data_IF_429127029158
#
_entry.id   IF_429127029158
#
_cell.length_a   1.000
_cell.length_b   1.000
_cell.length_c   1.000
_cell.angle_alpha   90.00
_cell.angle_beta   90.00
_cell.angle_gamma   90.00
#
_symmetry.space_group_name_H-M   'P 1'
#
loop_
_entity.id
_entity.type
_entity.pdbx_description
1 polymer ?
#
# COMPACT_ATOMS: atom_id res chain seq x y z
N UNK A 1 -16.47 -72.25 -17.87
CA UNK A 1 -16.04 -71.14 -18.68
C UNK A 1 -14.84 -70.32 -18.25
N UNK A 2 -13.68 -70.74 -18.72
CA UNK A 2 -12.00 -70.23 -18.43
C UNK A 2 -12.37 -69.04 -19.01
N UNK A 3 -12.31 -67.83 -18.53
CA UNK A 3 -12.32 -66.08 -19.05
C UNK A 3 -10.62 -65.99 -19.72
N UNK A 4 -10.96 -66.35 -21.05
CA UNK A 4 -9.12 -65.75 -21.92
C UNK A 4 -9.20 -64.64 -22.21
N UNK A 5 -7.84 -64.26 -21.00
CA UNK A 5 -7.49 -62.52 -21.50
C UNK A 5 -6.30 -62.46 -22.33
N UNK A 6 -6.80 -61.89 -23.16
CA UNK A 6 -6.08 -61.41 -24.48
C UNK A 6 -5.11 -60.48 -23.78
N UNK A 7 -4.03 -60.94 -23.69
CA UNK A 7 -2.94 -59.53 -23.24
C UNK A 7 -2.04 -59.01 -24.91
N UNK A 8 -3.19 -58.14 -25.53
CA UNK A 8 -1.79 -57.93 -26.62
C UNK A 8 -0.71 -56.80 -26.19
N UNK A 9 0.04 -57.96 -26.29
CA UNK A 9 1.40 -56.68 -26.10
C UNK A 9 1.75 -56.35 -27.08
N UNK A 10 1.26 -54.88 -27.85
CA UNK A 10 1.41 -54.19 -29.07
C UNK A 10 3.01 -53.61 -28.88
N UNK A 11 3.62 -54.64 -29.74
CA UNK A 11 5.34 -54.02 -29.75
C UNK A 11 4.96 -53.29 -30.78
N UNK A 12 4.85 -52.45 -31.19
CA UNK A 12 5.23 -51.07 -32.12
C UNK A 12 6.93 -51.14 -32.58
N UNK A 13 7.46 -52.40 -32.95
CA UNK A 13 8.86 -51.88 -33.35
C UNK A 13 9.15 -50.37 -34.64
N UNK A 14 9.41 -49.28 -34.40
CA UNK A 14 10.14 -48.45 -35.45
C UNK A 14 9.27 -48.31 -36.64
N UNK A 15 7.80 -48.12 -36.05
CA UNK A 15 7.63 -46.95 -37.22
C UNK A 15 7.27 -45.60 -36.67
N UNK A 16 8.31 -44.37 -36.81
CA UNK A 16 7.44 -43.31 -36.87
C UNK A 16 6.28 -42.67 -37.66
N UNK A 17 5.03 -43.05 -37.29
CA UNK A 17 3.88 -42.86 -38.09
C UNK A 17 3.77 -41.07 -37.55
N UNK A 18 3.89 -40.30 -37.79
CA UNK A 18 4.41 -38.88 -37.85
C UNK A 18 2.58 -38.44 -38.33
N UNK A 19 1.56 -38.88 -37.55
CA UNK A 19 0.29 -38.94 -38.17
C UNK A 19 -0.75 -38.62 -36.85
N UNK A 20 -0.33 -37.91 -35.43
CA UNK A 20 -1.83 -37.80 -34.24
C UNK A 20 -0.80 -36.21 -34.24
N UNK A 21 -1.12 -35.00 -34.85
CA UNK A 21 -1.49 -33.89 -33.96
C UNK A 21 -2.36 -33.97 -32.76
N UNK A 22 -3.19 -34.78 -32.74
CA UNK A 22 -3.93 -35.15 -31.68
C UNK A 22 -4.22 -36.95 -31.26
N UNK A 23 -4.19 -36.61 -29.82
CA UNK A 23 -4.61 -37.67 -28.91
C UNK A 23 -6.28 -37.75 -28.63
N UNK A 24 -6.98 -38.62 -29.13
CA UNK A 24 -8.50 -38.55 -28.39
C UNK A 24 -8.91 -39.93 -28.23
N UNK A 25 -9.77 -39.61 -26.66
CA UNK A 25 -9.86 -40.55 -25.61
C UNK A 25 -11.65 -40.60 -25.79
N UNK A 26 -12.20 -41.19 -26.51
CA UNK A 26 -13.43 -41.12 -26.87
C UNK A 26 -14.01 -42.67 -25.37
N UNK A 27 -13.36 -43.68 -24.95
CA UNK A 27 -13.43 -44.89 -24.18
C UNK A 27 -12.42 -44.62 -22.72
N UNK A 28 -11.99 -45.82 -22.24
CA UNK A 28 -11.21 -45.56 -20.94
C UNK A 28 -10.01 -45.70 -20.86
N UNK A 29 -9.47 -44.48 -20.42
CA UNK A 29 -7.97 -44.47 -20.22
C UNK A 29 -7.45 -44.55 -19.08
N UNK A 30 -6.44 -45.90 -18.18
CA UNK A 30 -6.17 -45.74 -16.91
C UNK A 30 -4.53 -46.05 -17.16
N UNK A 31 -3.97 -44.79 -16.31
CA UNK A 31 -2.40 -45.30 -16.21
C UNK A 31 -2.18 -46.60 -15.21
N UNK A 32 -1.19 -46.91 -15.09
CA UNK A 32 -0.76 -47.86 -13.71
C UNK A 32 0.52 -47.30 -13.28
N UNK A 33 0.45 -47.78 -11.88
CA UNK A 33 1.91 -47.14 -11.07
C UNK A 33 3.20 -47.12 -11.70
N UNK A 34 4.22 -46.34 -11.78
CA UNK A 34 5.52 -46.08 -12.84
C UNK A 34 4.87 -45.39 -14.12
N UNK A 35 3.89 -45.39 -14.81
CA UNK A 35 3.80 -45.02 -15.84
C UNK A 35 3.99 -43.61 -15.98
N UNK A 36 4.35 -42.86 -17.03
CA UNK A 36 4.19 -41.43 -17.75
C UNK A 36 3.51 -41.44 -18.86
N UNK A 37 2.63 -40.53 -18.80
CA UNK A 37 1.97 -40.08 -20.46
C UNK A 37 2.44 -38.97 -21.08
N UNK A 38 3.17 -38.87 -22.30
CA UNK A 38 3.56 -37.52 -22.94
C UNK A 38 2.42 -37.42 -24.11
N UNK A 39 2.24 -35.98 -24.04
CA UNK A 39 1.53 -35.65 -25.51
C UNK A 39 2.62 -34.77 -26.09
N UNK A 40 2.86 -35.01 -27.30
CA UNK A 40 3.17 -34.60 -28.11
C UNK A 40 2.27 -33.70 -29.24
N UNK A 41 1.32 -33.95 -29.52
CA UNK A 41 0.04 -33.23 -29.66
C UNK A 41 -0.77 -32.90 -29.08
N UNK A 42 -2.35 -32.76 -29.80
CA UNK A 42 -3.21 -32.22 -29.01
C UNK A 42 -4.09 -32.90 -27.70
N UNK A 43 -4.54 -32.87 -27.07
CA UNK A 43 -5.42 -34.15 -26.15
C UNK A 43 -6.76 -33.60 -25.99
N UNK A 44 -7.18 -34.19 -26.60
CA UNK A 44 -8.95 -34.46 -26.32
C UNK A 44 -9.11 -35.56 -25.39
N UNK A 45 -10.11 -35.06 -24.29
CA UNK A 45 -10.28 -36.12 -23.44
C UNK A 45 -12.26 -36.17 -23.02
N UNK A 46 -13.07 -37.00 -24.37
CA UNK A 46 -14.56 -37.20 -24.30
C UNK A 46 -14.80 -38.71 -23.32
N UNK A 47 -13.74 -39.45 -22.85
CA UNK A 47 -14.21 -41.16 -22.09
C UNK A 47 -13.73 -40.11 -20.72
N UNK A 48 -13.41 -41.65 -20.24
CA UNK A 48 -12.87 -41.39 -18.54
C UNK A 48 -11.63 -41.64 -18.92
N UNK A 49 -11.01 -40.79 -18.21
CA UNK A 49 -9.75 -40.62 -18.11
C UNK A 49 -8.86 -40.63 -16.38
N UNK A 50 -7.90 -42.07 -16.27
CA UNK A 50 -7.84 -41.92 -15.11
C UNK A 50 -6.41 -42.22 -14.60
N UNK A 51 -5.77 -40.98 -14.34
CA UNK A 51 -3.68 -41.21 -14.26
C UNK A 51 -3.40 -42.27 -13.41
N UNK A 52 -4.33 -42.17 -12.43
CA UNK A 52 -4.04 -43.53 -11.02
C UNK A 52 -2.24 -42.77 -9.87
N UNK A 53 -2.96 -41.53 -10.15
CA UNK A 53 -1.15 -40.22 -9.32
C UNK A 53 -0.17 -40.75 -10.11
N UNK A 54 -0.48 -40.91 -11.25
CA UNK A 54 0.76 -40.50 -12.23
C UNK A 54 1.41 -39.01 -12.77
N UNK A 55 2.09 -39.16 -14.10
CA UNK A 55 2.36 -38.18 -14.61
C UNK A 55 1.92 -38.15 -16.09
N UNK A 56 1.07 -36.96 -16.44
CA UNK A 56 0.96 -36.44 -17.68
C UNK A 56 1.54 -35.26 -18.36
N UNK A 57 2.60 -35.43 -19.00
CA UNK A 57 3.32 -34.51 -19.92
C UNK A 57 3.13 -33.59 -20.68
N UNK A 58 2.75 -32.74 -21.11
CA UNK A 58 2.81 -31.99 -22.80
C UNK A 58 4.22 -30.93 -23.16
N UNK A 59 4.79 -32.15 -24.26
CA UNK A 59 6.32 -31.86 -24.73
C UNK A 59 6.12 -31.61 -26.51
N UNK A 60 4.91 -31.24 -26.85
CA UNK A 60 4.79 -31.13 -28.03
C UNK A 60 6.07 -29.32 -28.52
N UNK A 61 6.18 -29.85 -29.69
CA UNK A 61 7.33 -28.56 -30.75
C UNK A 61 5.83 -27.68 -31.29
N UNK A 62 4.93 -27.68 -31.46
CA UNK A 62 3.87 -26.71 -31.84
C UNK A 62 2.70 -27.04 -31.08
N UNK A 63 1.84 -25.69 -30.31
CA UNK A 63 1.10 -25.06 -29.71
C UNK A 63 0.43 -26.36 -29.76
N UNK A 64 -0.15 -26.94 -28.25
CA UNK A 64 -1.07 -27.69 -27.78
C UNK A 64 -2.00 -27.20 -27.00
N UNK A 65 -3.30 -28.00 -27.53
CA UNK A 65 -4.55 -27.51 -26.88
C UNK A 65 -5.35 -28.99 -26.28
N UNK A 66 -5.44 -28.64 -24.60
CA UNK A 66 -6.38 -29.61 -23.85
C UNK A 66 -7.80 -29.55 -23.66
N UNK A 67 -8.47 -30.35 -24.57
CA UNK A 67 -10.09 -30.18 -24.77
C UNK A 67 -10.65 -31.32 -24.50
N UNK A 68 -12.01 -31.27 -24.86
CA UNK A 68 -13.07 -32.36 -24.48
C UNK A 68 -14.06 -32.31 -24.02
N UNK A 69 -15.18 -32.98 -23.58
CA UNK A 69 -16.66 -33.31 -22.80
C UNK A 69 -16.25 -33.48 -21.51
N UNK A 70 -15.34 -34.37 -21.76
CA UNK A 70 -15.57 -35.03 -20.29
C UNK A 70 -14.58 -34.42 -19.27
N UNK A 71 -15.17 -34.29 -18.26
CA UNK A 71 -14.17 -33.81 -16.75
C UNK A 71 -13.01 -34.33 -16.42
N UNK A 72 -11.96 -33.55 -16.45
CA UNK A 72 -10.39 -34.01 -16.93
C UNK A 72 -9.54 -33.87 -15.73
N UNK A 73 -9.02 -34.58 -15.07
CA UNK A 73 -8.61 -34.51 -13.93
C UNK A 73 -6.88 -34.85 -13.76
N UNK A 74 -6.01 -34.37 -13.50
CA UNK A 74 -4.39 -34.48 -13.21
C UNK A 74 -4.03 -34.76 -12.06
N UNK A 75 -3.45 -36.26 -11.49
CA UNK A 75 -2.84 -36.13 -10.36
C UNK A 75 -1.98 -34.98 -10.76
N UNK A 76 -0.32 -35.20 -11.10
CA UNK A 76 0.55 -34.42 -11.58
C UNK A 76 0.63 -34.15 -13.15
N UNK A 77 0.11 -32.57 -13.44
CA UNK A 77 0.90 -32.03 -14.44
C UNK A 77 2.06 -31.18 -15.14
N UNK A 78 2.78 -31.98 -16.19
CA UNK A 78 3.72 -30.94 -16.45
C UNK A 78 3.65 -30.46 -17.75
N UNK A 79 3.82 -28.84 -18.15
CA UNK A 79 3.83 -27.84 -19.00
C UNK A 79 5.38 -27.59 -19.37
N UNK A 80 5.84 -28.57 -20.65
CA UNK A 80 7.02 -28.61 -21.31
C UNK A 80 6.93 -28.24 -22.73
N UNK A 81 6.04 -27.71 -23.02
CA UNK A 81 6.20 -27.28 -24.44
C UNK A 81 6.19 -25.56 -24.53
N UNK A 82 7.39 -25.37 -25.53
CA UNK A 82 7.42 -23.74 -25.38
C UNK A 82 6.91 -23.02 -26.41
N UNK A 83 6.13 -23.60 -26.99
CA UNK A 83 5.30 -23.00 -28.16
C UNK A 83 3.72 -22.87 -27.25
N UNK A 84 3.87 -23.42 -26.27
CA UNK A 84 2.27 -23.18 -24.98
C UNK A 84 1.26 -24.45 -25.02
N UNK A 85 0.48 -24.22 -24.13
CA UNK A 85 -0.59 -24.98 -24.31
C UNK A 85 -1.88 -24.18 -23.63
N UNK A 86 -2.72 -24.47 -24.83
CA UNK A 86 -4.12 -23.48 -24.17
C UNK A 86 -5.71 -24.76 -24.11
N UNK A 87 -5.87 -24.21 -22.70
CA UNK A 87 -6.91 -24.88 -21.81
C UNK A 87 -8.81 -24.81 -23.14
N UNK A 88 -9.08 -25.62 -23.61
CA UNK A 88 -10.44 -25.85 -23.67
C UNK A 88 -11.77 -26.55 -22.89
N UNK A 89 -11.08 -27.04 -22.15
CA UNK A 89 -11.63 -27.17 -20.96
C UNK A 89 -11.13 -27.11 -19.62
N UNK A 90 -12.14 -26.82 -18.39
CA UNK A 90 -11.57 -26.68 -17.28
C UNK A 90 -10.96 -27.77 -16.78
N UNK A 91 -9.68 -28.01 -15.90
CA UNK A 91 -9.20 -29.18 -15.92
C UNK A 91 -9.00 -29.00 -13.76
N UNK A 92 -8.88 -29.90 -13.42
CA UNK A 92 -8.18 -30.17 -11.85
C UNK A 92 -6.93 -30.56 -12.24
N UNK A 93 -6.07 -30.45 -11.56
CA UNK A 93 -4.75 -30.82 -11.03
C UNK A 93 -4.78 -31.61 -9.13
N UNK A 94 -4.56 -32.75 -9.05
CA UNK A 94 -4.81 -32.69 -6.98
C UNK A 94 -3.71 -32.58 -6.70
N UNK A 95 -2.33 -33.16 -7.52
CA UNK A 95 -1.15 -32.92 -6.77
C UNK A 95 0.34 -32.19 -6.75
N UNK A 96 0.48 -31.71 -8.29
CA UNK A 96 1.15 -30.93 -8.63
C UNK A 96 1.48 -30.23 -10.10
N UNK A 97 1.41 -29.46 -10.06
CA UNK A 97 1.74 -28.63 -11.80
C UNK A 97 3.29 -28.23 -11.72
N UNK A 98 3.67 -28.85 -12.97
CA UNK A 98 5.31 -28.48 -13.06
C UNK A 98 5.08 -27.89 -14.63
N UNK A 99 5.32 -26.22 -13.65
CA UNK A 99 5.49 -25.27 -15.11
C UNK A 99 6.95 -25.24 -15.71
N UNK A 100 7.63 -26.19 -16.59
CA UNK A 100 9.21 -26.36 -17.16
C UNK A 100 9.35 -25.13 -18.49
N UNK A 101 8.49 -25.19 -19.35
CA UNK A 101 8.54 -24.78 -20.32
C UNK A 101 7.45 -23.75 -21.16
N UNK A 102 6.82 -23.15 -21.40
CA UNK A 102 6.21 -21.80 -22.13
C UNK A 102 5.27 -21.82 -21.41
N UNK A 103 4.18 -21.01 -22.31
CA UNK A 103 2.57 -20.75 -21.68
C UNK A 103 1.41 -21.74 -21.49
N UNK A 104 0.95 -21.79 -20.31
CA UNK A 104 -0.61 -22.56 -19.89
C UNK A 104 -1.59 -21.42 -20.10
N UNK A 105 -2.17 -21.13 -21.52
CA UNK A 105 -3.17 -20.20 -21.52
C UNK A 105 -4.56 -20.88 -20.48
N UNK A 106 -5.11 -20.36 -20.23
CA UNK A 106 -6.11 -20.75 -19.05
C UNK A 106 -7.76 -20.57 -20.25
N UNK A 107 -7.42 -19.45 -21.37
CA UNK A 107 -8.60 -19.07 -22.47
C UNK A 107 -10.23 -19.75 -21.72
N UNK A 108 -10.58 -18.52 -20.94
CA UNK A 108 -11.51 -18.72 -20.16
C UNK A 108 -11.98 -20.14 -19.38
N UNK A 109 -10.78 -20.91 -19.11
CA UNK A 109 -11.43 -21.79 -18.19
C UNK A 109 -10.59 -21.50 -17.12
N UNK A 110 -10.76 -22.25 -15.82
CA UNK A 110 -10.54 -22.88 -14.37
C UNK A 110 -9.43 -23.78 -14.51
N UNK A 111 -8.37 -23.75 -13.89
CA UNK A 111 -7.54 -24.61 -13.55
C UNK A 111 -7.77 -24.23 -11.95
N UNK A 112 -7.84 -25.28 -11.15
CA UNK A 112 -7.86 -25.75 -9.91
C UNK A 112 -6.74 -26.82 -9.44
N UNK A 113 -5.96 -25.98 -8.76
CA UNK A 113 -5.27 -26.62 -8.13
C UNK A 113 -6.09 -27.62 -6.71
N UNK A 114 -6.25 -29.15 -6.11
CA UNK A 114 -7.19 -29.24 -5.55
C UNK A 114 -5.77 -30.15 -4.41
N UNK A 115 -4.34 -29.45 -4.12
CA UNK A 115 -3.70 -29.84 -3.02
C UNK A 115 -3.18 -28.39 -2.36
N UNK A 116 -3.32 -28.44 -1.17
CA UNK A 116 -2.96 -27.45 0.06
C UNK A 116 -1.67 -26.63 -0.07
N UNK A 117 -0.55 -27.53 -0.29
CA UNK A 117 0.80 -27.28 -0.43
C UNK A 117 1.07 -26.53 -0.87
N UNK A 118 1.98 -25.14 -0.56
CA UNK A 118 2.84 -24.71 -1.09
C UNK A 118 3.27 -24.68 -2.66
N UNK A 119 4.04 -25.91 -1.81
CA UNK A 119 5.09 -26.82 -3.74
C UNK A 119 4.29 -27.52 -4.57
N UNK A 120 2.99 -27.38 -4.82
CA UNK A 120 1.77 -28.15 -5.46
C UNK A 120 1.97 -27.55 -7.13
N UNK A 121 2.47 -26.10 -7.22
CA UNK A 121 2.66 -25.54 -7.84
C UNK A 121 4.49 -25.21 -8.41
N UNK A 122 5.13 -25.84 -9.00
CA UNK A 122 6.46 -25.70 -9.23
C UNK A 122 6.80 -25.17 -10.53
N UNK A 123 7.97 -23.66 -11.16
CA UNK A 123 8.19 -23.20 -11.89
C UNK A 123 9.74 -23.14 -12.50
N UNK A 124 10.36 -23.75 -13.37
CA UNK A 124 11.78 -23.30 -13.79
C UNK A 124 11.18 -22.21 -14.74
N UNK A 125 10.71 -21.96 -15.93
CA UNK A 125 10.82 -21.64 -16.88
C UNK A 125 8.95 -20.61 -17.21
N UNK A 126 7.90 -21.80 -17.56
CA UNK A 126 6.81 -21.33 -17.47
C UNK A 126 6.16 -21.16 -17.19
N UNK A 127 4.13 -20.80 -17.45
CA UNK A 127 4.10 -19.74 -16.73
C UNK A 127 2.51 -20.00 -17.52
N UNK A 128 1.45 -19.61 -16.25
CA UNK A 128 0.04 -18.85 -16.56
C UNK A 128 -0.64 -17.99 -17.30
N UNK A 129 -1.12 -18.26 -18.20
CA UNK A 129 -1.72 -16.78 -18.55
C UNK A 129 -3.13 -16.80 -18.54
N UNK A 130 -3.63 -15.89 -17.95
CA UNK A 130 -5.27 -15.51 -17.38
C UNK A 130 -5.47 -14.53 -17.82
N UNK A 131 -5.17 -13.63 -19.04
CA UNK A 131 -5.86 -12.16 -19.74
C UNK A 131 -7.01 -12.01 -20.32
N UNK A 132 -7.92 -12.87 -19.78
CA UNK A 132 -9.04 -12.37 -20.10
C UNK A 132 -10.30 -11.52 -19.13
N UNK A 133 -10.33 -10.16 -19.73
CA UNK A 133 -11.17 -9.23 -19.07
C UNK A 133 -12.78 -9.56 -18.52
N UNK A 134 -13.23 -10.32 -18.94
CA UNK A 134 -14.11 -11.08 -17.98
C UNK A 134 -14.71 -12.14 -17.15
N UNK A 135 -12.85 -11.79 -16.60
CA UNK A 135 -12.56 -12.87 -15.18
C UNK A 135 -12.93 -14.26 -15.76
N UNK A 136 -12.84 -14.58 -16.88
CA UNK A 136 -13.25 -15.87 -17.49
C UNK A 136 -12.46 -17.11 -17.04
N UNK A 137 -10.75 -16.91 -17.22
CA UNK A 137 -9.85 -17.25 -17.12
C UNK A 137 -9.10 -17.59 -15.74
N UNK A 138 -9.44 -18.27 -14.95
CA UNK A 138 -8.92 -18.20 -13.30
C UNK A 138 -7.90 -19.62 -13.21
N UNK A 139 -7.15 -19.30 -12.04
CA UNK A 139 -6.72 -20.63 -11.31
C UNK A 139 -6.87 -20.16 -10.16
N UNK A 140 -7.53 -21.20 -9.49
CA UNK A 140 -8.11 -21.74 -8.11
C UNK A 140 -7.11 -22.47 -7.43
N UNK A 141 -7.07 -22.24 -6.31
CA UNK A 141 -6.01 -23.19 -5.25
C UNK A 141 -6.64 -23.48 -4.25
N UNK A 142 -7.38 -24.73 -3.82
CA UNK A 142 -7.53 -25.01 -2.52
C UNK A 142 -6.39 -24.78 -1.84
N UNK A 143 -6.54 -24.56 -0.50
CA UNK A 143 -5.40 -24.37 0.72
C UNK A 143 -6.09 -24.49 1.61
N UNK A 144 -6.90 -23.95 2.63
CA UNK A 144 -8.00 -24.03 3.52
C UNK A 144 -6.97 -23.48 4.78
N UNK A 145 -6.25 -23.38 5.80
CA UNK A 145 -5.87 -23.13 6.90
C UNK A 145 -4.14 -23.56 6.67
N UNK A 146 -3.71 -23.94 5.57
CA UNK A 146 -2.22 -23.91 5.67
C UNK A 146 -1.76 -22.62 5.28
N UNK A 147 -0.12 -22.39 6.31
CA UNK A 147 0.42 -21.06 6.21
C UNK A 147 1.83 -20.83 5.77
N UNK A 148 2.43 -20.13 4.85
CA UNK A 148 2.95 -19.84 4.12
C UNK A 148 2.78 -19.26 2.91
N UNK A 149 4.12 -19.35 1.90
CA UNK A 149 3.96 -18.26 0.42
C UNK A 149 3.49 -19.20 -0.37
N UNK A 150 2.25 -19.30 -0.87
CA UNK A 150 1.60 -19.76 -2.45
C UNK A 150 2.17 -18.80 -3.77
N UNK A 151 2.58 -19.24 -4.75
CA UNK A 151 3.32 -18.56 -5.86
C UNK A 151 2.20 -18.89 -6.95
N UNK A 152 0.97 -17.82 -7.18
CA UNK A 152 0.64 -18.06 -8.72
C UNK A 152 1.59 -17.23 -9.77
N UNK A 153 2.05 -18.49 -10.49
CA UNK A 153 2.40 -18.24 -11.50
C UNK A 153 2.57 -17.18 -13.37
N UNK A 154 1.89 -16.29 -12.59
CA UNK A 154 0.97 -15.49 -14.19
C UNK A 154 1.75 -15.28 -15.45
N UNK A 155 2.02 -14.24 -16.11
CA UNK A 155 2.68 -14.43 -17.00
C UNK A 155 1.64 -13.48 -18.31
N UNK A 156 2.25 -12.54 -18.70
CA UNK A 156 1.51 -11.58 -20.16
C UNK A 156 1.74 -12.75 -22.17
N UNK A 157 0.87 -12.22 -22.09
CA UNK A 157 0.34 -12.90 -23.30
C UNK A 157 1.82 -12.78 -24.43
N UNK A 158 2.56 -11.60 -24.19
CA UNK A 158 4.24 -11.34 -24.51
C UNK A 158 5.47 -11.98 -23.84
N UNK A 159 5.31 -13.20 -23.15
CA UNK A 159 5.64 -13.37 -21.92
C UNK A 159 6.87 -13.16 -21.04
N UNK A 160 6.15 -12.24 -20.98
CA UNK A 160 6.76 -11.28 -19.35
C UNK A 160 6.37 -11.95 -18.17
N UNK A 161 7.17 -12.80 -17.25
CA UNK A 161 6.74 -13.01 -15.89
C UNK A 161 6.24 -12.13 -14.54
N UNK A 162 5.05 -12.65 -14.05
CA UNK A 162 4.44 -11.26 -13.36
C UNK A 162 3.85 -11.95 -12.20
N UNK A 163 4.45 -12.61 -11.13
CA UNK A 163 3.72 -14.02 -10.30
C UNK A 163 3.12 -12.94 -9.38
N UNK A 164 1.47 -13.59 -9.06
CA UNK A 164 0.80 -12.78 -8.07
C UNK A 164 1.20 -14.08 -6.91
N UNK A 165 2.25 -13.22 -5.55
CA UNK A 165 2.25 -14.01 -4.56
C UNK A 165 1.57 -13.80 -3.20
N UNK A 166 1.07 -14.84 -2.61
CA UNK A 166 -0.06 -15.11 -1.74
C UNK A 166 1.03 -15.10 -0.50
N UNK A 167 1.35 -14.67 0.48
CA UNK A 167 2.37 -15.33 1.96
C UNK A 167 1.25 -14.92 2.91
N UNK A 168 0.58 -16.25 3.52
CA UNK A 168 -0.57 -16.88 4.39
C UNK A 168 0.25 -16.72 5.68
N UNK A 169 0.01 -15.70 6.57
CA UNK A 169 0.23 -15.67 8.16
C UNK A 169 -0.33 -16.68 9.18
N UNK A 170 -1.93 -16.45 8.92
CA UNK A 170 -2.70 -17.26 9.38
C UNK A 170 -4.01 -17.19 9.13
N UNK A 171 -5.03 -18.06 9.78
CA UNK A 171 -6.36 -18.43 9.60
C UNK A 171 -6.55 -18.72 8.40
N UNK A 172 -7.77 -19.12 7.98
CA UNK A 172 -8.53 -20.42 6.86
C UNK A 172 -8.94 -19.53 5.96
N UNK A 173 -7.69 -19.75 4.88
CA UNK A 173 -8.22 -18.21 3.84
C UNK A 173 -8.97 -19.63 3.01
N UNK A 174 -9.70 -20.62 3.06
CA UNK A 174 -10.66 -21.28 2.12
C UNK A 174 -9.76 -21.65 0.75
N UNK A 175 -10.45 -21.37 -0.39
CA UNK A 175 -10.08 -21.80 -1.19
C UNK A 175 -9.55 -20.14 -2.09
N UNK A 176 -8.59 -20.21 -2.71
CA UNK A 176 -8.25 -18.72 -3.57
C UNK A 176 -7.93 -18.71 -4.87
N UNK A 177 -8.98 -17.66 -5.23
CA UNK A 177 -9.31 -17.78 -6.61
C UNK A 177 -9.05 -16.77 -6.98
N UNK A 178 -7.96 -16.31 -8.46
CA UNK A 178 -6.70 -15.20 -8.66
C UNK A 178 -7.24 -15.48 -10.40
N UNK A 179 -7.45 -14.17 -11.26
CA UNK A 179 -7.17 -13.94 -12.46
C UNK A 179 -6.47 -12.12 -12.27
N UNK A 180 -5.82 -12.32 -13.76
CA UNK A 180 -5.21 -10.88 -13.69
C UNK A 180 -5.33 -10.51 -15.33
N UNK A 181 -5.54 -9.63 -16.23
CA UNK A 181 -5.55 -9.19 -17.15
C UNK A 181 -4.95 -8.03 -17.64
N UNK A 182 -3.96 -7.94 -18.50
CA UNK A 182 -3.71 -5.93 -19.08
C UNK A 182 -5.08 -5.41 -19.39
N UNK A 183 -4.82 -3.92 -19.43
CA UNK A 183 -5.78 -2.96 -19.75
C UNK A 183 -5.03 -2.33 -21.00
N UNK A 184 -5.61 -1.19 -21.87
CA UNK A 184 -5.21 -0.46 -22.28
C UNK A 184 -4.81 0.78 -21.78
N UNK A 185 -4.74 1.81 -22.37
CA UNK A 185 -4.46 3.94 -21.65
C UNK A 185 -5.69 3.55 -21.31
N UNK A 186 -6.01 4.85 -20.25
CA UNK A 186 -6.65 4.62 -19.05
C UNK A 186 -7.58 3.72 -18.09
N UNK A 187 -6.73 2.77 -18.19
CA UNK A 187 -7.08 1.36 -17.65
C UNK A 187 -8.43 0.67 -18.06
N UNK A 188 -8.97 0.63 -19.01
CA UNK A 188 -9.64 -0.27 -19.72
C UNK A 188 -9.85 -1.03 -20.55
N UNK A 189 -10.49 -2.07 -20.21
CA UNK A 189 -11.70 -2.13 -19.52
C UNK A 189 -11.79 -2.51 -18.03
N UNK A 190 -13.21 -2.02 -17.95
CA UNK A 190 -12.68 -2.36 -15.90
C UNK A 190 -13.15 -3.73 -15.75
N UNK A 191 -12.83 -4.33 -14.41
CA UNK A 191 -13.67 -5.60 -14.24
C UNK A 191 -15.16 -5.22 -13.68
N UNK A 192 -15.62 -6.15 -14.82
CA UNK A 192 -17.33 -6.02 -14.32
C UNK A 192 -17.98 -7.45 -13.89
N UNK A 193 -17.06 -8.50 -13.24
CA UNK A 193 -17.27 -9.72 -12.92
C UNK A 193 -16.23 -10.43 -12.50
N UNK A 194 -16.55 -10.89 -10.60
CA UNK A 194 -17.77 -11.15 -9.82
C UNK A 194 -18.16 -9.48 -9.43
N UNK A 195 -17.10 -8.24 -9.57
CA UNK A 195 -17.28 -7.32 -8.65
C UNK A 195 -16.90 -6.47 -9.49
N UNK A 196 -17.84 -5.47 -10.02
CA UNK A 196 -17.79 -4.22 -10.74
C UNK A 196 -16.95 -2.94 -10.32
N UNK A 197 -15.83 -2.90 -11.08
CA UNK A 197 -15.25 -1.27 -11.10
C UNK A 197 -15.88 -0.14 -11.34
N UNK A 198 -15.69 0.86 -11.18
CA UNK A 198 -16.54 1.87 -12.11
C UNK A 198 -15.53 2.86 -12.12
N UNK A 199 -14.70 3.31 -11.45
CA UNK A 199 -13.76 3.99 -11.72
C UNK A 199 -12.21 3.76 -11.49
N UNK A 200 -11.55 4.77 -11.92
CA UNK A 200 -10.08 4.73 -11.42
C UNK A 200 -9.84 6.27 -11.01
N UNK A 201 -10.81 6.80 -9.89
CA UNK A 201 -10.52 7.55 -9.30
C UNK A 201 -9.97 8.16 -8.03
N UNK A 202 -9.37 9.23 -7.96
CA UNK A 202 -8.49 9.64 -6.57
C UNK A 202 -9.48 9.41 -5.42
N UNK A 203 -9.07 9.53 -4.02
CA UNK A 203 -9.90 9.92 -2.90
C UNK A 203 -10.87 11.19 -2.84
N UNK A 204 -10.62 12.01 -3.89
CA UNK A 204 -10.95 13.97 -4.09
C UNK A 204 -12.13 13.38 -5.31
N UNK A 205 -12.39 12.22 -6.02
CA UNK A 205 -13.40 11.59 -7.29
C UNK A 205 -11.97 12.69 -8.74
N UNK A 206 -11.19 12.89 -8.64
CA UNK A 206 -10.16 13.04 -10.05
C UNK A 206 -9.96 11.76 -10.45
N UNK A 207 -9.89 11.80 -12.07
CA UNK A 207 -8.97 10.55 -12.64
C UNK A 207 -7.88 10.72 -12.45
N UNK A 208 -7.65 9.34 -12.00
CA UNK A 208 -6.34 8.65 -11.62
C UNK A 208 -6.05 7.58 -12.24
N UNK A 209 -6.31 7.56 -13.63
CA UNK A 209 -5.99 6.61 -14.33
C UNK A 209 -4.57 7.00 -15.58
N UNK A 210 -4.13 8.00 -15.30
CA UNK A 210 -2.92 8.17 -15.96
C UNK A 210 -1.74 7.64 -14.83
N UNK A 211 -2.01 7.63 -13.90
CA UNK A 211 -0.72 7.23 -12.42
C UNK A 211 -1.13 5.88 -12.24
N UNK A 212 -1.95 4.98 -12.62
CA UNK A 212 -2.40 3.49 -12.80
C UNK A 212 -1.96 2.77 -13.53
N UNK A 213 -1.11 1.56 -13.11
CA UNK A 213 -0.94 0.82 -14.19
C UNK A 213 -1.55 -0.21 -14.66
N UNK A 214 -1.87 -0.15 -15.99
CA UNK A 214 -2.80 -0.91 -17.14
C UNK A 214 -2.84 -2.29 -16.53
N UNK A 215 -2.95 -3.20 -15.55
CA UNK A 215 -3.57 -4.33 -15.33
C UNK A 215 -4.37 -4.03 -13.87
N UNK A 216 -5.34 -5.48 -14.10
CA UNK A 216 -6.00 -5.23 -13.05
C UNK A 216 -5.59 -6.98 -12.05
N UNK A 217 -5.94 -7.27 -10.67
CA UNK A 217 -5.62 -8.75 -10.56
C UNK A 217 -7.19 -8.42 -9.62
N UNK A 218 -8.11 -9.80 -10.22
CA UNK A 218 -8.92 -10.21 -9.76
C UNK A 218 -8.89 -11.30 -8.41
N UNK A 219 -8.82 -10.96 -7.12
CA UNK A 219 -8.01 -12.10 -6.10
C UNK A 219 -9.93 -12.36 -4.95
N UNK A 220 -10.73 -13.40 -5.10
CA UNK A 220 -11.44 -13.90 -4.28
C UNK A 220 -10.75 -14.83 -3.23
N UNK A 221 -11.97 -15.14 -2.40
CA UNK A 221 -11.05 -15.87 -1.50
C UNK A 221 -12.86 -16.60 -0.46
N UNK A 222 -12.99 -17.86 -0.70
CA UNK A 222 -14.06 -18.76 -0.18
C UNK A 222 -13.99 -18.83 1.67
N UNK A 223 -13.11 -19.25 2.45
CA UNK A 223 -12.35 -18.84 3.89
C UNK A 223 -12.79 -17.61 5.11
N UNK A 224 -13.25 -18.53 6.59
CA UNK A 224 -14.04 -17.96 6.89
C UNK A 224 -13.12 -16.76 7.08
N UNK A 225 -11.83 -16.60 7.91
CA UNK A 225 -10.92 -16.36 8.38
C UNK A 225 -9.93 -16.19 8.21
N UNK A 226 -8.41 -15.20 7.31
CA UNK A 226 -7.39 -15.26 6.63
C UNK A 226 -6.76 -14.09 6.76
N UNK A 227 -5.73 -14.39 7.29
CA UNK A 227 -4.28 -12.70 7.17
C UNK A 227 -3.32 -13.15 6.11
N UNK A 228 -3.45 -12.77 5.10
CA UNK A 228 -1.97 -12.56 4.08
C UNK A 228 -1.30 -11.18 4.11
N UNK A 229 0.10 -11.47 3.26
CA UNK A 229 0.64 -10.27 2.63
C UNK A 229 0.33 -10.73 1.12
N UNK A 230 0.10 -9.51 0.60
CA UNK A 230 -0.41 -9.84 -0.83
C UNK A 230 0.83 -9.54 -2.01
N UNK A 231 1.32 -9.85 -2.83
CA UNK A 231 2.57 -9.49 -3.64
C UNK A 231 2.22 -9.13 -4.58
N UNK A 232 2.24 -8.17 -5.46
CA UNK A 232 1.47 -7.97 -6.84
C UNK A 232 2.71 -7.85 -7.78
N UNK A 233 3.23 -8.09 -8.90
CA UNK A 233 4.02 -7.61 -10.06
C UNK A 233 3.08 -7.46 -11.30
N UNK A 234 3.64 -6.35 -11.91
CA UNK A 234 3.25 -5.91 -13.35
C UNK A 234 4.48 -5.52 -14.02
N UNK A 235 4.13 -6.50 -15.93
CA UNK A 235 5.53 -6.17 -16.84
C UNK A 235 6.09 -4.29 -16.62
N UNK A 236 6.78 -3.80 -16.78
CA UNK A 236 7.28 -2.92 -16.80
C UNK A 236 6.76 -1.82 -18.23
N UNK A 237 6.33 -2.72 -19.05
CA UNK A 237 5.45 -1.80 -20.29
C UNK A 237 4.29 -1.69 -19.55
N UNK A 238 3.46 -2.25 -18.56
CA UNK A 238 2.50 -1.41 -17.96
C UNK A 238 2.39 -1.03 -16.76
N UNK A 239 3.53 -0.63 -16.23
CA UNK A 239 4.20 0.72 -15.28
C UNK A 239 3.92 1.38 -16.26
N UNK A 240 4.95 1.81 -17.20
CA UNK A 240 5.39 2.80 -17.66
C UNK A 240 6.49 3.95 -16.91
N UNK A 241 6.22 4.98 -16.96
CA UNK A 241 6.51 5.89 -16.18
C UNK A 241 6.21 6.04 -14.81
N UNK A 242 5.31 5.28 -14.36
CA UNK A 242 4.76 5.18 -12.75
C UNK A 242 6.15 4.99 -11.82
N UNK A 243 6.00 5.65 -10.36
CA UNK A 243 7.24 5.79 -9.44
C UNK A 243 6.24 5.51 -8.17
N UNK A 244 7.06 5.12 -7.08
CA UNK A 244 6.51 4.77 -6.17
C UNK A 244 5.42 4.29 -6.09
N UNK A 245 5.38 2.66 -6.47
CA UNK A 245 3.96 2.08 -6.48
C UNK A 245 3.42 1.52 -5.04
N UNK A 246 1.98 1.94 -4.76
CA UNK A 246 1.37 1.09 -4.26
C UNK A 246 0.59 0.59 -4.51
N UNK A 247 -0.62 -0.22 -4.23
CA UNK A 247 -1.57 -0.96 -3.92
C UNK A 247 -2.84 -0.35 -3.48
N UNK A 248 -3.84 -0.89 -4.12
CA UNK A 248 -5.13 -0.41 -3.39
C UNK A 248 -6.17 -1.33 -3.89
N UNK A 249 -7.00 -1.41 -2.96
CA UNK A 249 -8.34 -2.68 -3.23
C UNK A 249 -9.79 -1.68 -2.98
N UNK A 250 -10.16 -2.41 -4.81
CA UNK A 250 -11.79 -1.85 -4.99
C UNK A 250 -12.64 -2.31 -3.80
N UNK A 251 -13.61 -1.41 -3.62
CA UNK A 251 -14.67 -1.90 -2.12
C UNK A 251 -15.32 -1.21 -2.82
N UNK A 252 -16.51 -2.61 -2.86
CA UNK A 252 -17.57 -2.89 -3.49
C UNK A 252 -18.92 -2.26 -2.77
N UNK A 253 -18.71 -2.44 -1.25
CA UNK A 253 -19.50 -1.50 -0.50
C UNK A 253 -19.71 0.13 -0.43
N UNK A 254 -18.52 0.24 -0.86
CA UNK A 254 -18.25 2.15 -0.35
C UNK A 254 -18.31 2.41 -1.89
N UNK A 255 -18.11 1.72 -3.11
CA UNK A 255 -18.55 2.10 -4.70
C UNK A 255 -16.86 3.15 -4.82
N UNK A 256 -15.81 2.59 -4.12
CA UNK A 256 -14.85 3.64 -4.38
C UNK A 256 -13.33 2.41 -3.83
N UNK A 257 -11.89 2.81 -4.21
CA UNK A 257 -10.64 2.56 -3.57
C UNK A 257 -10.79 2.51 -2.51
N UNK A 258 -10.13 1.90 -1.83
CA UNK A 258 -9.46 1.78 -0.13
C UNK A 258 -8.33 2.47 -0.16
N UNK A 259 -8.40 3.03 1.10
CA UNK A 259 -6.97 3.41 1.46
C UNK A 259 -5.95 2.64 1.43
N UNK A 260 -4.78 2.74 0.95
CA UNK A 260 -3.85 2.17 1.21
C UNK A 260 -3.54 1.55 2.67
N UNK A 261 -3.11 0.39 2.60
CA UNK A 261 -3.22 -0.40 4.27
C UNK A 261 -1.55 -0.29 4.31
N UNK A 262 -1.40 0.41 5.64
CA UNK A 262 0.44 0.59 6.31
C UNK A 262 1.06 -0.11 6.09
N UNK A 263 2.31 0.44 5.79
CA UNK A 263 3.51 -0.61 5.37
C UNK A 263 3.61 -1.90 4.08
N UNK A 264 3.23 -1.08 3.46
CA UNK A 264 3.37 -1.66 1.83
C UNK A 264 4.99 -1.16 1.53
N UNK A 265 5.72 -2.28 0.64
CA UNK A 265 6.68 -1.92 0.51
C UNK A 265 6.85 -1.93 -1.45
N UNK A 266 7.79 -1.47 -1.80
CA UNK A 266 7.50 -1.64 -3.59
C UNK A 266 8.70 -1.41 -3.97
N UNK A 267 9.07 -2.35 -5.05
CA UNK A 267 10.40 -2.31 -6.34
C UNK A 267 9.85 -1.54 -7.64
N UNK A 268 10.24 -1.41 -8.75
CA UNK A 268 10.29 -0.99 -9.83
C UNK A 268 8.94 -1.34 -10.87
N UNK A 269 8.54 -2.56 -10.02
CA UNK A 269 7.57 -3.37 -10.36
C UNK A 269 6.64 -4.44 -9.78
N UNK A 270 6.99 -4.19 -8.50
CA UNK A 270 5.91 -4.90 -7.57
C UNK A 270 5.62 -4.19 -6.54
N UNK A 271 4.38 -4.76 -5.88
CA UNK A 271 4.07 -3.73 -4.22
C UNK A 271 3.28 -5.32 -3.34
N UNK A 272 4.12 -4.96 -2.41
CA UNK A 272 3.74 -6.06 -0.99
C UNK A 272 3.02 -5.35 -0.25
N UNK A 273 1.66 -5.49 -0.31
CA UNK A 273 0.84 -5.24 1.06
C UNK A 273 0.46 -6.19 1.78
N UNK A 274 1.14 -5.82 3.51
CA UNK A 274 1.18 -6.83 4.70
C UNK A 274 -0.75 -6.73 5.15
N UNK A 275 -0.32 -8.12 5.87
CA UNK A 275 -2.14 -7.71 6.49
C UNK A 275 -3.36 -7.56 5.81
N UNK A 276 -3.18 -8.35 4.45
CA UNK A 276 -4.79 -8.38 3.91
C UNK A 276 -5.87 -9.40 4.46
N UNK A 277 -6.74 -9.00 4.17
CA UNK A 277 -8.01 -9.76 5.22
C UNK A 277 -8.97 -9.80 4.10
N UNK A 278 -8.98 -8.62 3.33
CA UNK A 278 -9.88 -8.47 2.27
C UNK A 278 -9.54 -8.29 0.75
N UNK A 279 -10.73 -9.56 -0.07
CA UNK A 279 -10.33 -9.59 -1.47
C UNK A 279 -10.96 -8.92 -2.33
N UNK A 280 -10.71 -8.72 -3.29
CA UNK A 280 -11.31 -8.10 -3.92
C UNK A 280 -11.14 -7.52 -5.52
N UNK A 281 -11.12 -6.79 -6.37
CA UNK A 281 -10.21 -6.39 -7.11
C UNK A 281 -9.17 -5.60 -6.74
N UNK A 282 -7.82 -5.60 -7.34
CA UNK A 282 -6.68 -4.67 -6.88
C UNK A 282 -6.36 -3.86 -8.33
N UNK A 283 -5.17 -3.42 -7.94
CA UNK A 283 -4.45 -1.88 -8.97
C UNK A 283 -3.39 -2.15 -8.32
N UNK A 284 -2.40 -1.87 -9.30
CA UNK A 284 -1.27 -0.77 -8.58
C UNK A 284 -1.18 0.69 -8.99
N UNK A 285 -0.98 1.63 -7.88
CA UNK A 285 -0.52 3.13 -8.63
C UNK A 285 0.60 3.70 -7.95
N UNK A 286 0.79 4.80 -9.11
CA UNK A 286 1.57 5.99 -8.32
C UNK A 286 1.24 6.21 -6.84
N UNK A 287 2.08 6.39 -5.58
CA UNK A 287 1.68 7.47 -5.03
C UNK A 287 2.65 8.63 -5.19
N UNK A 288 2.19 9.25 -6.36
CA UNK A 288 2.82 11.16 -6.78
C UNK A 288 1.62 11.61 -5.82
N UNK A 289 1.21 11.05 -4.66
CA UNK A 289 0.59 12.23 -4.11
C UNK A 289 1.41 12.27 -2.80
N UNK A 290 2.68 13.34 -2.43
CA UNK A 290 3.25 13.38 -1.81
C UNK A 290 1.82 13.04 -0.02
N UNK A 291 2.50 12.90 0.78
CA UNK A 291 1.92 12.74 2.13
C UNK A 291 1.68 14.33 2.34
N UNK A 292 1.09 14.98 2.88
CA UNK A 292 1.00 16.88 3.05
C UNK A 292 2.66 16.73 4.22
N UNK A 293 2.89 17.81 3.49
CA UNK A 293 3.88 18.73 4.77
C UNK A 293 2.81 18.69 6.27
N UNK A 294 2.88 18.01 7.24
CA UNK A 294 2.50 18.11 8.46
C UNK A 294 2.91 19.79 9.29
N UNK A 295 2.12 20.86 8.79
CA UNK A 295 1.86 21.65 9.37
C UNK A 295 1.68 21.83 10.74
N UNK A 296 2.89 21.66 11.77
CA UNK A 296 2.42 21.90 13.10
C UNK A 296 1.75 23.47 13.73
N UNK A 297 2.61 24.45 12.90
CA UNK A 297 2.19 25.89 13.20
C UNK A 297 2.57 26.44 12.19
N UNK A 298 1.34 27.80 12.32
CA UNK A 298 1.88 29.26 12.15
C UNK A 298 0.83 30.08 12.50
N UNK A 299 1.87 31.39 13.11
CA UNK A 299 2.22 32.59 13.67
C UNK A 299 1.89 33.64 13.23
N UNK A 300 1.85 34.75 13.34
CA UNK A 300 1.74 36.34 13.09
C UNK A 300 2.18 37.06 13.97
N UNK A 301 3.40 37.93 13.99
CA UNK A 301 3.65 38.67 15.37
C UNK A 301 4.26 39.94 14.68
N UNK A 302 3.53 41.26 15.20
CA UNK A 302 3.52 42.39 14.51
C UNK A 302 5.00 43.19 15.99
N UNK A 303 6.36 43.21 15.05
CA UNK A 303 7.41 43.42 15.63
C UNK A 303 7.76 45.01 14.94
N UNK A 304 7.76 45.79 15.76
CA UNK A 304 8.41 47.14 15.27
C UNK A 304 7.66 46.84 14.12
N UNK A 305 7.96 47.45 12.73
CA UNK A 305 7.17 48.10 11.77
C UNK A 305 7.42 46.84 10.66
N UNK A 306 7.07 45.35 11.28
CA UNK A 306 7.55 44.28 10.67
C UNK A 306 5.81 43.76 10.86
N UNK A 307 5.41 43.07 10.07
CA UNK A 307 5.02 41.82 10.49
C UNK A 307 5.96 40.34 10.39
N UNK A 308 6.29 39.46 11.59
CA UNK A 308 7.15 38.46 11.25
C UNK A 308 6.27 37.06 11.41
N UNK A 309 6.45 36.56 10.44
CA UNK A 309 5.58 34.90 10.35
C UNK A 309 6.84 33.86 10.57
N UNK A 310 5.96 33.16 11.36
CA UNK A 310 6.89 31.98 11.52
C UNK A 310 6.10 30.72 11.34
N UNK A 311 6.77 29.75 11.31
CA UNK A 311 6.06 28.05 10.94
C UNK A 311 6.87 27.03 11.23
N UNK A 312 6.39 25.82 11.64
CA UNK A 312 7.28 25.06 12.09
C UNK A 312 6.45 23.66 11.22
N UNK A 313 6.92 22.68 10.65
CA UNK A 313 6.45 21.38 9.79
C UNK A 313 7.18 20.36 10.63
N UNK A 314 6.21 19.39 10.96
CA UNK A 314 6.88 18.18 11.45
C UNK A 314 7.32 16.99 10.11
N UNK A 315 7.22 17.02 8.89
CA UNK A 315 7.76 16.14 8.03
C UNK A 315 7.34 16.87 6.90
N UNK A 316 8.46 17.14 5.73
CA UNK A 316 8.37 17.52 4.28
C UNK A 316 8.25 16.12 3.62
N UNK A 317 7.47 16.06 2.38
CA UNK A 317 7.79 15.69 0.80
C UNK A 317 7.56 16.05 -0.09
N UNK A 318 8.34 16.61 -0.95
CA UNK A 318 8.58 16.84 -2.55
C UNK A 318 8.21 18.52 -2.18
N UNK A 319 8.35 19.12 -0.86
CA UNK A 319 7.95 20.12 -0.58
C UNK A 319 8.99 21.09 -1.63
N UNK A 320 8.60 22.16 -2.52
CA UNK A 320 9.14 23.18 -3.23
C UNK A 320 9.59 23.55 -2.31
N UNK A 321 8.55 24.50 -1.52
CA UNK A 321 8.52 25.84 -0.52
C UNK A 321 6.94 26.24 -0.07
N UNK A 322 7.26 27.43 0.27
CA UNK A 322 5.88 28.17 0.70
C UNK A 322 5.91 29.25 0.26
N UNK A 323 4.83 29.67 -0.84
CA UNK A 323 4.22 30.65 -0.93
C UNK A 323 3.73 31.81 0.15
N UNK A 324 4.18 33.44 0.60
CA UNK A 324 3.73 33.89 1.73
C UNK A 324 2.50 34.87 0.92
N UNK A 325 0.85 34.79 1.42
CA UNK A 325 0.16 35.55 0.42
C UNK A 325 -0.60 36.47 2.14
N UNK A 326 -0.87 38.23 1.64
CA UNK A 326 -1.21 38.79 2.42
C UNK A 326 -2.99 39.21 1.77
N UNK A 327 -3.77 39.46 3.35
CA UNK A 327 -4.79 40.42 2.51
C UNK A 327 -5.32 41.39 3.47
N UNK A 328 -6.27 42.09 2.89
CA UNK A 328 -6.56 43.23 4.00
C UNK A 328 -7.95 43.11 3.98
N UNK A 329 -8.33 42.22 3.05
CA UNK A 329 -10.28 42.31 3.14
C UNK A 329 -11.23 40.63 3.21
N UNK A 330 -9.56 39.39 3.11
CA UNK A 330 -9.82 38.02 2.96
C UNK A 330 -10.67 37.77 1.76
N UNK A 331 -10.86 38.50 0.90
CA UNK A 331 -10.97 37.86 -0.55
C UNK A 331 -10.12 38.01 -1.03
N UNK A 332 -9.41 39.23 -1.59
CA UNK A 332 -8.11 39.10 -2.43
C UNK A 332 -6.78 38.73 -1.64
N UNK A 333 -6.22 38.34 -2.32
CA UNK A 333 -4.42 37.64 -1.94
C UNK A 333 -3.61 37.91 -2.63
N UNK A 334 -2.60 38.82 -2.17
CA UNK A 334 -1.21 39.02 -2.37
C UNK A 334 -0.59 38.43 -2.29
N UNK A 335 0.65 37.71 -3.08
CA UNK A 335 2.02 36.83 -3.30
C UNK A 335 2.96 37.95 -2.14
N UNK A 336 3.51 37.79 -1.55
CA UNK A 336 4.49 38.42 -1.15
C UNK A 336 5.71 38.15 -0.78
N UNK A 337 5.99 37.17 -1.20
CA UNK A 337 7.28 36.72 -1.12
C UNK A 337 7.32 34.51 -1.01
N UNK A 338 8.32 34.12 -1.26
CA UNK A 338 8.74 32.57 -1.44
C UNK A 338 9.71 32.38 0.13
N UNK A 339 9.73 31.05 0.65
CA UNK A 339 10.42 30.53 1.24
C UNK A 339 10.66 29.34 0.53
N UNK A 340 11.84 29.00 0.06
CA UNK A 340 12.27 27.31 -0.26
C UNK A 340 12.12 26.10 0.91
N UNK A 341 11.19 25.54 0.48
CA UNK A 341 11.09 24.04 1.83
C UNK A 341 12.47 23.54 1.29
N UNK A 342 12.68 22.25 2.39
CA UNK A 342 13.82 21.58 2.48
C UNK A 342 13.66 20.18 1.37
N UNK A 343 12.53 19.85 0.36
CA UNK A 343 11.91 18.83 -0.09
C UNK A 343 12.47 17.57 0.56
N UNK A 344 12.83 16.74 0.98
CA UNK A 344 12.23 15.43 2.09
C UNK A 344 13.35 16.28 3.32
N UNK A 345 11.67 16.11 4.48
CA UNK A 345 12.86 15.85 5.78
C UNK A 345 12.01 15.26 6.52
N UNK A 346 12.35 14.38 7.70
CA UNK A 346 11.71 13.88 8.34
C UNK A 346 11.79 14.12 10.43
N UNK A 347 12.40 15.55 10.04
CA UNK A 347 12.40 15.97 11.79
C UNK A 347 11.45 17.45 11.20
N UNK A 348 11.56 18.20 12.20
CA UNK A 348 11.26 19.20 12.38
C UNK A 348 11.76 20.71 11.83
N UNK A 349 11.44 20.91 11.47
CA UNK A 349 12.09 22.59 10.78
C UNK A 349 11.12 23.42 11.12
N UNK A 350 12.08 24.53 10.80
CA UNK A 350 11.39 26.10 11.42
C UNK A 350 11.68 27.12 10.75
N UNK A 351 10.84 27.93 10.72
CA UNK A 351 11.01 28.94 9.15
C UNK A 351 10.58 30.16 9.45
N UNK A 352 10.82 31.40 8.90
CA UNK A 352 10.33 32.71 9.37
C UNK A 352 10.51 33.03 7.93
N UNK A 353 9.46 34.24 8.05
CA UNK A 353 9.74 35.46 6.92
C UNK A 353 9.31 36.68 7.43
N UNK A 354 9.95 37.92 6.99
CA UNK A 354 9.91 39.14 7.82
C UNK A 354 8.82 40.54 6.86
N UNK A 355 7.60 40.15 6.40
CA UNK A 355 7.10 41.20 6.09
C UNK A 355 7.16 43.01 6.64
N UNK A 356 7.78 43.96 5.87
CA UNK A 356 7.60 45.00 6.02
C UNK A 356 6.09 45.93 6.02
N UNK A 357 6.00 47.07 6.99
CA UNK A 357 4.78 47.23 7.12
C UNK A 357 4.82 48.48 6.04
N UNK A 358 4.08 48.89 4.84
CA UNK A 358 4.18 50.44 4.85
C UNK A 358 3.24 51.37 5.57
N UNK A 359 3.91 52.32 5.48
CA UNK A 359 3.45 53.22 6.35
C UNK A 359 2.03 54.48 6.11
N UNK A 360 1.05 53.84 4.90
CA UNK A 360 0.23 54.17 4.24
C UNK A 360 -0.84 52.82 4.71
N UNK A 361 -1.23 52.54 6.08
CA UNK A 361 -2.35 51.90 6.32
C UNK A 361 -3.13 52.76 6.37
N UNK A 362 -4.11 53.34 6.00
CA UNK A 362 -5.59 54.01 6.76
C UNK A 362 -6.30 53.60 7.63
N UNK A 363 -6.38 54.45 8.59
CA UNK A 363 -6.63 54.29 10.07
C UNK A 363 -8.07 53.34 10.17
N UNK A 364 -8.77 52.74 9.03
CA UNK A 364 -9.96 51.95 9.05
C UNK A 364 -9.68 50.48 9.01
N UNK A 365 -8.60 50.02 8.61
CA UNK A 365 -7.78 48.36 8.33
C UNK A 365 -7.32 47.65 9.85
N UNK A 366 -8.06 47.51 10.52
CA UNK A 366 -7.30 47.37 12.06
C UNK A 366 -6.85 45.94 11.72
N UNK A 367 -6.72 45.30 10.70
CA UNK A 367 -6.42 43.46 10.88
C UNK A 367 -5.45 43.62 9.32
N UNK A 368 -4.51 42.43 9.20
CA UNK A 368 -3.61 42.29 8.01
C UNK A 368 -3.80 40.90 8.45
N UNK A 369 -4.44 39.81 7.42
CA UNK A 369 -4.30 38.68 7.65
C UNK A 369 -3.46 38.12 6.02
N UNK A 370 -2.80 36.50 6.83
CA UNK A 370 -1.87 36.21 6.16
C UNK A 370 -2.00 34.43 6.15
N UNK A 371 -1.65 33.94 5.03
CA UNK A 371 -1.50 32.62 5.11
C UNK A 371 -0.78 32.15 4.11
N UNK A 372 -0.03 30.53 4.72
CA UNK A 372 0.89 30.21 3.61
C UNK A 372 0.59 29.06 2.34
N UNK A 373 0.93 29.17 1.39
CA UNK A 373 -0.08 28.49 0.28
C UNK A 373 1.76 27.83 0.03
N UNK A 374 1.75 26.39 0.15
CA UNK A 374 3.01 25.39 0.90
C UNK A 374 2.70 24.79 -1.12
N UNK A 375 3.49 24.69 -1.55
CA UNK A 375 3.65 24.26 -2.95
C UNK A 375 4.80 23.14 -3.11
N UNK A 376 4.51 21.78 -3.55
CA UNK A 376 5.34 20.75 -4.06
C UNK A 376 6.07 20.83 -5.54
N UNK A 377 6.90 20.53 -5.68
CA UNK A 377 7.69 20.17 -6.68
C UNK A 377 6.96 19.99 -8.07
N UNK A 378 5.99 19.36 -8.13
CA UNK A 378 4.51 19.25 -9.07
C UNK A 378 3.80 20.40 -8.97
N UNK A 379 3.90 20.76 -8.17
CA UNK A 379 3.18 22.48 -8.56
C UNK A 379 1.42 22.31 -7.71
N UNK A 380 1.31 21.51 -7.03
CA UNK A 380 0.12 20.68 -6.34
C UNK A 380 0.47 21.86 -4.82
N UNK A 381 -0.30 22.66 -4.33
CA UNK A 381 -0.42 23.04 -3.51
C UNK A 381 -1.25 23.15 -2.22
N UNK A 382 -1.25 23.44 -0.86
CA UNK A 382 -2.19 23.46 0.12
C UNK A 382 -2.47 24.71 0.91
N UNK A 383 -3.13 25.60 1.30
CA UNK A 383 -2.85 26.49 2.57
C UNK A 383 -3.24 26.22 3.54
N UNK A 384 -2.20 27.12 4.71
CA UNK A 384 -2.58 27.15 6.12
C UNK A 384 -3.67 27.72 6.67
N UNK A 385 -3.95 27.41 7.83
CA UNK A 385 -5.12 28.34 8.02
C UNK A 385 -4.68 29.94 8.04
N UNK A 386 -5.41 30.57 8.23
CA UNK A 386 -5.69 32.29 7.60
C UNK A 386 -4.78 32.73 9.36
N UNK A 387 -4.27 33.54 9.67
CA UNK A 387 -3.53 34.42 11.01
C UNK A 387 -4.04 36.00 10.56
N UNK A 388 -4.19 36.37 11.79
CA UNK A 388 -4.28 37.77 11.34
C UNK A 388 -3.85 38.82 12.04
N UNK A 389 -3.07 39.38 12.00
CA UNK A 389 -2.66 40.62 12.72
C UNK A 389 -2.78 41.86 13.28
N UNK A 390 -2.96 42.38 14.41
CA UNK A 390 -3.51 43.69 14.54
C UNK A 390 -2.99 44.63 14.20
N UNK A 391 -3.12 45.84 13.73
CA UNK A 391 -2.27 46.93 13.71
C UNK A 391 -2.21 47.87 14.58
N UNK A 392 -2.48 47.88 15.29
CA UNK A 392 -2.79 48.77 16.66
C UNK A 392 -2.04 48.15 18.00
N UNK A 393 -1.90 46.86 17.96
CA UNK A 393 -0.99 46.10 19.19
C UNK A 393 0.22 45.66 18.29
N UNK A 394 1.27 46.10 18.79
CA UNK A 394 2.42 45.98 18.77
C UNK A 394 2.83 44.73 19.70
N UNK A 395 3.35 43.73 19.38
CA UNK A 395 3.72 42.52 20.31
C UNK A 395 5.18 42.67 20.47
N UNK A 396 5.57 43.49 22.02
CA UNK A 396 6.34 43.46 22.62
C UNK A 396 6.84 42.19 22.57
N UNK A 397 8.30 41.55 22.10
CA UNK A 397 9.00 40.39 22.68
C UNK A 397 9.09 40.78 24.02
N UNK A 398 8.47 40.25 25.21
CA UNK A 398 8.59 40.25 26.37
C UNK A 398 9.28 38.44 26.11
N UNK A 399 10.31 38.57 26.43
CA UNK A 399 11.52 37.13 26.57
C UNK A 399 11.22 37.16 27.67
N UNK A 400 10.34 36.32 27.94
CA UNK A 400 10.09 35.39 29.65
C UNK A 400 10.78 34.71 29.80
N UNK A 401 12.05 35.48 30.67
CA UNK A 401 12.81 33.87 31.34
C UNK A 401 12.88 33.68 32.63
N UNK A 402 12.54 32.36 33.03
CA UNK A 402 12.41 31.23 33.84
C UNK A 402 13.51 31.22 34.47
N UNK A 403 13.72 31.91 35.74
CA UNK A 403 15.12 31.61 36.27
C UNK A 403 14.27 30.32 37.44
N UNK A 404 15.30 29.13 38.01
CA UNK A 404 14.99 28.56 39.31
C UNK A 404 16.29 28.17 40.08
N UNK A 405 16.04 28.11 41.68
CA UNK A 405 17.46 27.99 41.94
C UNK A 405 16.69 27.47 43.62
N UNK A 406 17.47 26.63 44.41
CA UNK A 406 18.75 25.84 43.80
C UNK A 406 18.20 24.77 43.39
N UNK A 407 18.88 24.34 42.39
CA UNK A 407 18.92 23.09 41.30
C UNK A 407 20.35 22.33 41.06
N UNK A 408 20.14 21.41 41.78
CA UNK A 408 19.17 20.60 42.25
C UNK A 408 18.80 21.28 43.68
N UNK A 409 17.32 20.81 44.31
CA UNK A 409 16.91 21.13 45.62
C UNK A 409 16.56 20.31 46.52
N UNK A 410 16.35 20.80 47.69
CA UNK A 410 16.21 20.07 48.85
C UNK A 410 14.91 20.22 49.80
N UNK A 411 14.97 21.56 50.15
CA UNK A 411 13.83 22.21 50.96
C UNK A 411 12.64 23.01 50.70
N UNK A 412 13.14 23.62 49.70
CA UNK A 412 12.61 25.00 48.94
C UNK A 412 13.08 25.31 47.54
N UNK A 413 12.19 25.62 46.76
CA UNK A 413 12.56 26.12 45.27
C UNK A 413 12.00 27.10 44.83
N UNK A 414 12.96 28.16 44.22
CA UNK A 414 12.57 29.09 44.06
C UNK A 414 11.99 29.57 42.90
N UNK A 415 11.49 30.50 42.07
CA UNK A 415 11.14 30.46 40.82
C UNK A 415 11.07 31.73 40.11
N UNK A 416 11.56 32.57 39.49
CA UNK A 416 11.62 33.90 39.17
C UNK A 416 11.69 34.27 37.91
N UNK A 417 10.56 35.14 36.99
CA UNK A 417 10.31 35.24 36.37
C UNK A 417 10.64 36.80 35.71
N UNK A 418 11.25 37.02 34.69
CA UNK A 418 11.78 38.59 34.36
C UNK A 418 10.29 39.27 34.17
N UNK A 419 9.71 39.00 34.59
CA UNK A 419 7.90 39.73 34.15
C UNK A 419 7.61 39.52 35.35
N UNK A 420 7.69 41.03 35.76
CA UNK A 420 7.31 41.17 38.06
C UNK A 420 5.45 41.76 38.10
N UNK A 421 5.11 41.89 36.64
CA UNK A 421 3.65 42.16 36.49
C UNK A 421 2.71 40.72 36.29
N UNK A 422 3.44 40.48 35.47
CA UNK A 422 2.39 38.91 34.86
C UNK A 422 2.07 37.69 35.80
N UNK A 423 1.05 37.61 35.78
CA UNK A 423 0.35 36.04 36.40
C UNK A 423 0.39 35.31 35.68
N UNK A 424 0.99 34.19 36.26
CA UNK A 424 1.02 32.39 35.32
C UNK A 424 0.44 31.88 36.43
N UNK A 425 0.11 30.85 36.00
CA UNK A 425 -0.87 30.02 36.39
C UNK A 425 0.51 28.90 36.20
N UNK A 426 0.61 28.06 37.16
CA UNK A 426 2.07 27.26 37.73
C UNK A 426 1.30 25.60 38.06
N UNK A 427 1.90 24.17 37.00
CA UNK A 427 1.92 23.20 37.23
C UNK A 427 3.57 22.39 37.91
N UNK A 428 3.74 21.87 38.46
CA UNK A 428 4.39 20.90 38.92
C UNK A 428 4.52 19.67 38.83
N UNK A 429 5.16 19.30 37.40
CA UNK A 429 4.80 17.57 37.41
C UNK A 429 5.67 16.73 38.23
N UNK A 430 5.50 15.41 38.34
CA UNK A 430 6.52 14.35 38.62
C UNK A 430 7.44 14.03 37.37
N UNK A 431 7.88 12.97 37.43
CA UNK A 431 8.74 12.59 36.36
C UNK A 431 7.66 11.28 35.85
N UNK A 432 6.31 11.06 36.23
CA UNK A 432 5.50 9.94 35.74
C UNK A 432 3.94 11.20 34.79
N UNK A 433 4.42 12.49 35.18
CA UNK A 433 3.55 13.56 34.88
C UNK A 433 2.29 13.80 35.59
N UNK A 434 2.68 13.47 36.62
CA UNK A 434 1.55 13.52 38.07
C UNK A 434 1.63 15.04 38.28
N UNK A 435 0.51 15.84 38.51
CA UNK A 435 0.45 17.11 39.25
C UNK A 435 0.52 16.97 40.62
N UNK A 436 1.94 17.89 41.26
CA UNK A 436 2.15 17.51 42.47
C UNK A 436 1.45 19.32 43.19
N UNK A 437 1.59 20.03 42.07
CA UNK A 437 1.60 21.48 42.50
C UNK A 437 0.77 21.99 41.46
N UNK A 438 -0.47 22.84 41.96
CA UNK A 438 -1.53 23.38 40.65
C UNK A 438 -1.49 25.04 41.51
N UNK A 439 -1.18 25.77 40.92
CA UNK A 439 -1.23 27.72 41.82
C UNK A 439 -0.84 28.69 40.55
N UNK A 440 -1.15 29.66 41.17
CA UNK A 440 -0.54 31.23 40.46
C UNK A 440 0.91 31.77 40.94
N UNK A 441 1.10 32.35 40.50
CA UNK A 441 2.55 33.35 40.60
C UNK A 441 2.35 34.52 39.63
N UNK A 442 3.25 35.73 40.72
CA UNK A 442 3.28 36.95 39.51
C UNK A 442 4.49 37.33 39.94
N UNK A 443 5.77 37.60 39.22
CA UNK A 443 7.04 38.11 39.20
C UNK A 443 7.90 36.90 39.89
N UNK A 444 7.79 36.19 41.22
CA UNK A 444 8.67 35.43 42.22
C UNK A 444 8.17 34.39 42.96
N UNK A 445 7.93 33.37 42.93
CA UNK A 445 7.73 32.85 44.14
C UNK A 445 8.33 31.62 44.59
N UNK A 446 8.22 31.43 46.01
CA UNK A 446 8.62 29.94 46.91
C UNK A 446 8.11 28.55 46.82
N UNK A 447 8.22 27.65 46.99
CA UNK A 447 7.44 26.22 46.86
C UNK A 447 8.50 25.58 48.03
N UNK A 448 7.61 25.53 48.83
CA UNK A 448 8.32 24.41 49.91
C UNK A 448 7.79 22.34 49.40
N UNK A 449 9.20 22.19 48.83
CA UNK A 449 9.03 20.77 48.40
C UNK A 449 9.55 19.80 49.45
N UNK A 450 9.75 19.75 50.54
CA UNK A 450 10.25 19.13 51.84
C UNK A 450 9.51 17.81 51.80
N UNK A 451 8.49 17.75 51.43
CA UNK A 451 7.67 16.58 51.32
C UNK A 451 7.42 15.69 49.95
N UNK A 452 8.62 16.14 49.31
CA UNK A 452 8.58 15.92 47.86
C UNK A 452 9.15 14.18 47.95
N UNK A 453 9.07 13.35 46.82
CA UNK A 453 10.44 12.42 46.91
C UNK A 453 11.37 12.64 46.55
N UNK A 454 12.87 12.13 46.26
CA UNK A 454 14.06 12.85 45.33
C UNK A 454 13.28 12.11 44.03
N UNK A 455 12.86 12.90 42.76
CA UNK A 455 12.58 12.94 41.35
C UNK A 455 13.17 13.87 40.90
N UNK A 456 12.80 13.94 39.46
CA UNK A 456 13.15 15.13 38.55
C UNK A 456 11.87 15.70 38.31
N UNK A 457 11.36 17.11 38.30
CA UNK A 457 9.95 16.92 38.64
C UNK A 457 10.06 18.45 37.19
N UNK A 458 9.36 18.84 36.54
CA UNK A 458 8.57 19.31 35.10
C UNK A 458 8.02 20.60 35.88
N UNK A 459 8.22 22.02 35.74
CA UNK A 459 7.39 23.53 36.02
C UNK A 459 7.10 23.94 35.03
N UNK A 460 5.51 23.44 35.00
CA UNK A 460 5.14 24.44 33.85
C UNK A 460 4.33 25.35 34.03
N UNK A 461 4.91 26.97 33.80
CA UNK A 461 4.38 28.39 33.88
C UNK A 461 3.37 28.64 32.46
N UNK A 462 2.18 28.59 31.98
CA UNK A 462 1.17 29.12 31.46
C UNK A 462 0.76 30.54 31.44
N UNK A 463 0.13 31.37 30.85
CA UNK A 463 -0.04 32.55 30.25
C UNK A 463 -1.31 32.71 29.31
N UNK A 464 -2.06 33.55 28.84
CA UNK A 464 -2.31 34.12 27.65
C UNK A 464 -1.66 34.11 26.36
N UNK A 465 -0.12 34.38 26.72
CA UNK A 465 0.83 34.52 25.88
C UNK A 465 1.81 33.83 25.65
N UNK A 466 2.10 32.97 26.68
CA UNK A 466 2.88 32.02 26.55
C UNK A 466 2.92 30.60 27.57
N UNK A 467 3.60 29.46 27.06
CA UNK A 467 3.75 28.24 27.88
C UNK A 467 5.28 28.29 28.24
N UNK A 468 5.84 27.95 29.16
CA UNK A 468 7.01 27.57 29.37
C UNK A 468 7.54 26.57 30.21
N UNK A 469 8.51 25.59 30.21
CA UNK A 469 8.66 24.64 31.05
C UNK A 469 10.43 24.24 31.29
N UNK A 470 10.30 24.16 32.57
CA UNK A 470 11.78 24.13 33.07
C UNK A 470 11.74 23.13 34.08
N UNK A 471 13.02 22.44 34.55
CA UNK A 471 12.84 21.31 35.08
C UNK A 471 14.05 21.51 36.63
N UNK A 472 14.00 20.73 37.56
CA UNK A 472 14.76 20.66 38.57
C UNK A 472 14.67 19.32 39.41
N UNK A 473 16.01 19.01 39.86
CA UNK A 473 16.06 17.84 40.51
C UNK A 473 15.28 17.88 42.17
N UNK A 474 15.13 17.04 42.78
CA UNK A 474 14.62 17.23 44.48
C UNK A 474 15.63 16.01 44.92
N UNK A 475 16.70 16.49 45.78
CA UNK A 475 17.81 15.52 46.75
C UNK A 475 16.66 14.95 47.62
N UNK A 476 16.98 14.53 48.31
CA UNK A 476 17.06 13.84 49.52
C UNK A 476 16.62 14.83 50.84
#
# INVERSE_FOLDING_TARGET
MKNIYIHIALILLGISANAQNQATNTGNIQMHTGATMTFFGDFVNNGTFTDGGQVAIFDGTTHQNISGSSSLTFSNLTIKNSAGVTLQQSIIVNNTLNLTSGALDLNSKMLTINNNSPSSISRTNGYIISEKTDNSGKLKWNIGSNTGTFIFPFGTASGSYIPFVLDITSGDIGNVTVSTYPTAADNIPYPTSPIIVTNINDINGYDNSANTADRFWQIDKDGPDGTASLTFTAAGSEIGSISNLMAQRWNDFTGGWDAPLPGQSNTATSVTVPNVTSFSPWILYGNNSPLPVELLNFEVKKINNYANLFWTTASEINNSGFEIEKSTNLKEWKNIGFVSGNGNSNILLQYKFNNPLDENFNSRDSFIYFRLKQIDFNGVFKYSEIRSMNLNYESKEISVKVNLFPNPATDIINIFTNTPDQEYFVKVLDSKGSIVINTTMTGCRSFDILHFKPDVYHIVLTNDLTALQITFIKLQ
#
